data_IF_290361278013
#
_entry.id   IF_290361278013
#
_cell.length_a   1.000
_cell.length_b   1.000
_cell.length_c   1.000
_cell.angle_alpha   90.00
_cell.angle_beta   90.00
_cell.angle_gamma   90.00
#
_symmetry.space_group_name_H-M   'P 1'
#
loop_
_entity.id
_entity.type
_entity.pdbx_description
1 polymer ?
#
# COMPACT_ATOMS: atom_id res chain seq x y z
N UNK A 1 17.50 -36.66 31.85
CA UNK A 1 17.45 -36.02 31.80
C UNK A 1 16.84 -35.54 31.00
N UNK A 2 16.87 -35.76 30.84
CA UNK A 2 16.74 -35.23 30.53
C UNK A 2 15.70 -34.99 30.43
N UNK A 3 15.96 -35.04 29.34
CA UNK A 3 15.57 -34.35 28.85
C UNK A 3 14.71 -34.26 28.00
N UNK A 4 14.53 -33.71 28.19
CA UNK A 4 13.83 -32.90 27.55
C UNK A 4 13.26 -32.73 26.45
N UNK A 5 13.34 -32.39 26.63
CA UNK A 5 12.65 -31.75 26.18
C UNK A 5 12.34 -31.85 25.11
N UNK A 6 12.00 -30.94 25.12
CA UNK A 6 11.91 -30.35 24.16
C UNK A 6 10.84 -30.14 23.37
N UNK A 7 10.80 -29.83 23.27
CA UNK A 7 10.14 -29.14 22.66
C UNK A 7 9.70 -28.95 21.84
N UNK A 8 9.31 -28.84 21.53
CA UNK A 8 8.90 -28.72 21.06
C UNK A 8 8.17 -28.35 20.04
N UNK A 9 8.68 -27.67 20.51
CA UNK A 9 7.93 -27.24 20.00
C UNK A 9 7.56 -26.61 19.25
N UNK A 10 7.29 -27.39 19.34
CA UNK A 10 6.41 -26.90 18.37
C UNK A 10 6.21 -26.37 17.80
N UNK A 11 6.06 -27.25 18.12
CA UNK A 11 5.85 -26.42 17.08
C UNK A 11 4.71 -26.30 16.21
N UNK A 12 4.52 -26.62 16.43
CA UNK A 12 4.39 -26.29 15.29
C UNK A 12 3.24 -25.38 15.04
N UNK A 13 3.35 -25.73 15.40
CA UNK A 13 2.56 -25.24 14.11
C UNK A 13 2.11 -24.81 13.83
N UNK A 14 2.36 -25.35 13.38
CA UNK A 14 2.28 -25.09 12.72
C UNK A 14 1.47 -25.41 11.73
N UNK A 15 1.08 -25.76 11.65
CA UNK A 15 0.26 -25.79 10.31
C UNK A 15 -0.82 -24.94 9.82
N UNK A 16 -0.77 -24.60 10.56
CA UNK A 16 -1.34 -23.58 10.41
C UNK A 16 -1.30 -22.47 9.85
N UNK A 17 0.17 -22.76 9.72
CA UNK A 17 0.92 -21.94 8.60
C UNK A 17 0.36 -21.63 7.45
N UNK A 18 -0.62 -22.56 6.65
CA UNK A 18 -1.30 -21.97 5.28
C UNK A 18 -1.84 -20.62 5.30
N UNK A 19 -2.80 -20.31 6.85
CA UNK A 19 -3.75 -19.24 6.87
C UNK A 19 -2.51 -18.02 6.34
N UNK A 20 -1.83 -18.11 7.33
CA UNK A 20 -0.49 -17.57 7.75
C UNK A 20 0.20 -17.30 6.45
N UNK A 21 0.53 -18.29 5.86
CA UNK A 21 1.37 -17.87 4.17
C UNK A 21 0.50 -17.05 3.28
N UNK A 22 -0.95 -17.53 3.72
CA UNK A 22 -2.01 -16.46 2.46
C UNK A 22 -1.72 -15.20 3.21
N UNK A 23 -2.21 -14.87 4.22
CA UNK A 23 -1.88 -13.61 4.84
C UNK A 23 -0.28 -13.06 4.50
N UNK A 24 0.96 -13.48 4.58
CA UNK A 24 1.84 -13.37 4.54
C UNK A 24 2.40 -13.20 2.56
N UNK A 25 1.65 -13.62 2.12
CA UNK A 25 2.03 -13.59 0.65
C UNK A 25 2.08 -11.99 0.00
N UNK A 26 3.14 -11.80 -0.79
CA UNK A 26 2.88 -10.85 -1.18
C UNK A 26 1.75 -10.64 -2.20
N UNK A 27 1.61 -9.14 -2.17
CA UNK A 27 0.37 -8.65 -2.91
C UNK A 27 0.78 -7.61 -4.39
N UNK A 28 0.87 -8.27 -5.91
CA UNK A 28 1.15 -7.50 -6.56
C UNK A 28 -0.17 -6.17 -7.22
N UNK A 29 -0.37 -5.10 -7.67
CA UNK A 29 -1.34 -4.70 -7.93
C UNK A 29 -0.59 -3.34 -8.90
N UNK A 30 -2.05 -2.99 -9.85
CA UNK A 30 -1.71 -2.11 -10.68
C UNK A 30 -3.22 -1.45 -10.85
N UNK A 31 -3.12 0.15 -10.94
CA UNK A 31 -4.25 0.96 -11.07
C UNK A 31 -4.45 2.18 -12.09
N UNK A 32 -5.07 2.31 -12.87
CA UNK A 32 -5.06 3.59 -13.30
C UNK A 32 -5.56 4.47 -12.09
N UNK A 33 -5.00 5.35 -12.28
CA UNK A 33 -4.85 6.73 -11.24
C UNK A 33 -4.94 7.77 -11.66
N UNK A 34 -5.88 9.11 -11.08
CA UNK A 34 -6.51 10.37 -11.66
C UNK A 34 -6.55 10.79 -9.89
N UNK A 35 -6.14 12.62 -10.30
CA UNK A 35 -5.66 12.87 -9.14
C UNK A 35 -6.32 14.47 -9.29
N UNK A 36 -7.12 15.20 -8.57
CA UNK A 36 -7.41 16.68 -8.41
C UNK A 36 -7.12 17.05 -7.05
N UNK A 37 -6.36 18.85 -6.93
CA UNK A 37 -5.76 18.88 -6.09
C UNK A 37 -5.18 20.20 -5.99
N UNK A 38 -4.81 20.53 -4.73
CA UNK A 38 -3.97 21.68 -4.69
C UNK A 38 -2.72 21.74 -5.54
N UNK A 39 -2.17 20.49 -6.13
CA UNK A 39 -1.27 20.27 -6.68
C UNK A 39 -0.98 20.43 -8.00
N UNK A 40 -2.52 20.41 -8.57
CA UNK A 40 -2.78 20.52 -10.17
C UNK A 40 -4.14 19.23 -10.55
N UNK A 41 -3.91 18.87 -11.61
CA UNK A 41 -4.63 17.85 -12.10
C UNK A 41 -3.89 16.49 -12.58
N UNK A 42 -4.08 15.34 -12.63
CA UNK A 42 -3.36 14.71 -13.57
C UNK A 42 -4.29 12.95 -13.72
N UNK A 43 -3.40 12.05 -14.17
CA UNK A 43 -3.60 10.72 -14.77
C UNK A 43 -2.29 10.14 -15.43
N UNK A 44 -2.65 8.69 -14.37
CA UNK A 44 -1.47 7.68 -14.80
C UNK A 44 -1.71 6.56 -13.63
N UNK A 45 -0.53 6.06 -13.62
CA UNK A 45 -0.49 4.41 -13.61
C UNK A 45 -0.15 4.26 -11.90
N UNK A 46 -0.66 3.58 -10.99
CA UNK A 46 -0.05 3.27 -9.96
C UNK A 46 0.37 1.69 -10.04
N UNK A 47 1.30 1.61 -9.58
CA UNK A 47 1.89 -0.01 -9.68
C UNK A 47 2.57 -0.10 -7.69
N UNK A 48 1.78 -1.24 -7.48
CA UNK A 48 1.77 -1.28 -5.90
C UNK A 48 2.33 -2.92 -5.76
N UNK A 49 3.66 -2.89 -4.66
CA UNK A 49 4.34 -4.48 -4.21
C UNK A 49 3.52 -4.26 -2.78
N UNK A 50 3.02 -5.20 -1.80
CA UNK A 50 2.45 -5.11 -0.78
C UNK A 50 3.07 -6.77 0.04
N UNK A 51 3.83 -6.60 1.42
CA UNK A 51 4.01 -7.88 1.55
C UNK A 51 3.21 -7.72 3.57
N UNK A 52 2.32 -7.78 3.71
CA UNK A 52 2.37 -7.76 5.30
C UNK A 52 3.19 -8.06 6.20
N UNK A 53 3.80 -9.36 6.08
CA UNK A 53 4.27 -9.91 6.81
C UNK A 53 6.00 -9.26 7.39
N UNK A 54 6.35 -8.61 6.10
CA UNK A 54 7.60 -7.99 6.26
C UNK A 54 7.41 -6.22 6.48
N UNK A 55 6.31 -6.09 6.54
CA UNK A 55 5.86 -4.83 6.39
C UNK A 55 6.69 -4.03 4.84
N UNK A 56 6.96 -4.93 3.50
CA UNK A 56 7.58 -4.58 2.40
C UNK A 56 6.14 -3.75 1.56
N UNK A 57 6.91 -2.38 1.06
CA UNK A 57 6.04 -1.90 0.37
C UNK A 57 6.72 -1.12 -0.60
N UNK A 58 6.12 -1.24 -1.70
CA UNK A 58 6.69 -0.41 -3.19
C UNK A 58 5.55 0.36 -3.26
N UNK A 59 5.85 1.61 -3.69
CA UNK A 59 4.74 2.50 -4.21
C UNK A 59 5.37 3.05 -5.41
N UNK A 60 5.08 3.56 -6.80
CA UNK A 60 5.38 3.79 -8.09
C UNK A 60 4.19 4.41 -8.79
N UNK A 61 4.34 5.79 -8.64
CA UNK A 61 3.31 6.47 -9.36
C UNK A 61 3.86 7.38 -10.60
N UNK A 62 3.26 7.21 -11.52
CA UNK A 62 4.02 7.51 -13.47
C UNK A 62 2.93 8.28 -13.79
N UNK A 63 2.70 9.35 -14.26
CA UNK A 63 1.90 10.30 -15.21
C UNK A 63 3.21 10.18 -16.74
N UNK A 64 2.37 10.05 -18.18
CA UNK A 64 3.47 9.96 -19.19
C UNK A 64 4.18 10.62 -18.89
N UNK A 65 5.39 10.00 -19.53
CA UNK A 65 6.45 10.22 -19.38
C UNK A 65 7.55 10.60 -17.88
N UNK A 66 6.55 10.49 -16.89
CA UNK A 66 7.97 10.62 -15.70
C UNK A 66 7.21 10.02 -14.86
N UNK A 67 7.87 9.78 -13.75
CA UNK A 67 7.32 9.04 -12.83
C UNK A 67 7.29 10.32 -11.66
N UNK A 68 6.10 10.14 -10.74
CA UNK A 68 5.55 10.90 -9.85
C UNK A 68 6.18 10.95 -8.33
N UNK A 69 6.42 9.41 -7.95
CA UNK A 69 6.22 9.64 -7.05
C UNK A 69 7.02 7.89 -6.56
N UNK A 70 7.87 7.71 -5.61
CA UNK A 70 8.34 6.45 -5.27
C UNK A 70 8.42 6.06 -3.91
N UNK A 71 7.74 5.20 -3.56
CA UNK A 71 8.08 4.93 -1.93
C UNK A 71 8.38 3.27 -1.83
N UNK A 72 9.48 3.21 -1.13
CA UNK A 72 9.97 1.48 -0.85
C UNK A 72 10.71 1.57 0.65
N UNK A 73 10.38 0.12 0.82
CA UNK A 73 10.65 0.10 2.21
C UNK A 73 10.00 -1.32 2.70
N UNK A 74 10.45 -1.17 4.03
CA UNK A 74 10.06 -2.53 4.72
C UNK A 74 10.05 -2.15 6.66
N UNK A 75 10.15 -3.03 7.34
CA UNK A 75 9.59 -2.68 8.75
C UNK A 75 10.93 -2.83 9.18
N UNK A 76 12.19 -3.75 8.54
CA UNK A 76 13.54 -3.27 9.21
C UNK A 76 13.87 -2.25 8.80
N UNK A 77 14.07 -2.24 7.66
CA UNK A 77 15.33 -1.16 7.23
C UNK A 77 14.25 -0.09 7.08
N UNK A 78 13.24 0.11 7.68
CA UNK A 78 12.75 1.45 7.52
C UNK A 78 12.11 2.21 5.54
N UNK A 79 11.57 3.42 5.81
CA UNK A 79 10.94 3.46 4.24
C UNK A 79 12.17 4.66 3.53
N UNK A 80 11.61 4.57 2.60
CA UNK A 80 12.53 6.04 1.72
C UNK A 80 10.98 6.73 0.83
N UNK A 81 10.56 7.95 0.55
CA UNK A 81 9.62 8.45 -0.39
C UNK A 81 10.25 9.44 -1.43
N UNK A 82 10.32 9.65 -2.39
CA UNK A 82 10.95 10.13 -3.53
C UNK A 82 10.13 11.14 -4.26
N UNK A 83 9.94 12.28 -4.50
CA UNK A 83 9.32 12.92 -4.97
C UNK A 83 9.52 14.04 -6.10
N UNK A 84 10.30 13.49 -6.98
CA UNK A 84 11.33 14.42 -8.00
C UNK A 84 10.61 15.60 -8.35
N UNK A 85 9.59 15.75 -8.66
CA UNK A 85 8.96 17.39 -9.16
C UNK A 85 8.50 18.20 -7.35
N UNK A 86 8.96 17.36 -6.59
CA UNK A 86 8.80 18.82 -5.16
C UNK A 86 10.02 18.78 -4.43
N UNK A 87 11.14 17.54 -5.40
CA UNK A 87 12.66 17.74 -4.59
C UNK A 87 12.55 17.09 -3.26
N UNK A 88 11.56 16.27 -3.28
CA UNK A 88 11.53 15.70 -1.84
C UNK A 88 12.14 14.13 -1.80
N UNK A 89 13.19 13.99 -1.05
CA UNK A 89 14.03 13.07 -0.57
C UNK A 89 13.84 12.65 0.68
N UNK A 90 13.30 11.59 1.47
CA UNK A 90 13.20 11.75 2.68
C UNK A 90 13.33 10.14 3.13
N UNK A 91 13.61 9.89 4.49
CA UNK A 91 13.55 8.66 5.04
C UNK A 91 13.13 8.67 6.28
N UNK A 92 12.43 7.14 6.89
CA UNK A 92 11.76 7.31 8.07
C UNK A 92 11.76 5.84 8.28
N UNK A 93 11.62 5.37 9.88
CA UNK A 93 11.47 3.75 10.24
C UNK A 93 10.01 3.71 10.25
N UNK A 94 9.21 4.56 9.89
CA UNK A 94 7.80 4.24 9.94
C UNK A 94 7.14 4.69 8.83
N UNK A 95 6.10 3.99 7.83
CA UNK A 95 5.65 4.80 6.81
C UNK A 95 4.44 5.84 7.80
N UNK A 96 4.06 6.22 8.57
CA UNK A 96 3.18 6.89 9.24
C UNK A 96 3.81 8.49 9.14
N UNK A 97 5.37 8.52 8.94
CA UNK A 97 5.79 9.81 9.32
C UNK A 97 6.26 10.62 7.72
N UNK A 98 6.02 9.57 7.00
CA UNK A 98 6.53 9.90 5.37
C UNK A 98 4.76 10.96 4.46
N UNK A 99 4.83 11.77 4.52
CA UNK A 99 3.61 12.53 4.00
C UNK A 99 3.75 11.99 2.71
N UNK A 100 2.33 11.41 2.06
CA UNK A 100 2.61 11.33 0.59
C UNK A 100 1.61 12.38 -0.39
N UNK A 101 2.51 13.07 -1.22
CA UNK A 101 1.54 13.90 -1.92
C UNK A 101 0.52 12.20 -2.79
N UNK A 102 -0.32 13.13 -3.49
CA UNK A 102 -0.94 12.08 -4.43
C UNK A 102 -2.06 11.40 -4.13
N UNK A 103 -2.01 10.82 -2.88
CA UNK A 103 -2.54 10.14 -2.87
C UNK A 103 -2.86 9.46 -0.97
N UNK A 104 -4.07 9.01 -0.58
CA UNK A 104 -4.31 8.76 0.87
C UNK A 104 -3.26 8.50 1.65
N UNK A 105 -3.11 8.82 2.99
CA UNK A 105 -1.99 8.34 3.54
C UNK A 105 -1.80 6.97 4.17
N UNK A 106 -0.83 6.75 3.98
CA UNK A 106 -0.77 5.12 3.95
C UNK A 106 0.03 5.13 5.29
N UNK A 107 -0.75 4.36 6.37
CA UNK A 107 -0.10 4.38 7.83
C UNK A 107 0.41 3.08 7.81
N UNK A 108 -0.12 1.74 7.51
CA UNK A 108 0.82 0.51 7.24
C UNK A 108 0.48 -0.03 5.93
N UNK A 109 1.18 -1.57 5.74
CA UNK A 109 0.88 -2.36 4.88
C UNK A 109 -0.29 -2.81 4.63
N UNK A 110 -1.01 -3.14 6.28
CA UNK A 110 -2.06 -4.22 6.81
C UNK A 110 -3.34 -3.00 6.08
N UNK A 111 -2.98 -1.71 6.60
CA UNK A 111 -4.26 -1.19 6.62
C UNK A 111 -4.41 -0.87 4.94
N UNK A 112 -3.56 -0.47 4.34
CA UNK A 112 -3.43 -0.42 2.53
C UNK A 112 -4.02 -1.62 2.02
N UNK A 113 -3.59 -2.72 2.54
CA UNK A 113 -4.21 -4.22 1.85
C UNK A 113 -5.48 -3.60 2.06
N UNK A 114 -5.74 -3.21 3.26
CA UNK A 114 -7.04 -3.88 3.63
C UNK A 114 -8.23 -2.82 3.17
N UNK A 115 -7.55 -1.20 2.91
CA UNK A 115 -8.41 -0.93 2.03
C UNK A 115 -8.80 -1.36 0.99
N UNK A 116 -7.62 -1.67 0.07
CA UNK A 116 -7.90 -2.19 -1.49
C UNK A 116 -8.81 -3.31 -1.57
N UNK A 117 -8.57 -4.00 -1.17
CA UNK A 117 -9.68 -5.60 -0.60
C UNK A 117 -10.94 -4.89 -0.35
N UNK A 118 -11.31 -3.95 0.25
CA UNK A 118 -12.86 -3.99 1.09
C UNK A 118 -13.46 -2.61 0.49
N UNK A 119 -12.16 -1.32 0.45
CA UNK A 119 -12.62 0.16 0.17
C UNK A 119 -13.31 0.49 1.31
N UNK A 120 -13.05 -0.11 2.39
CA UNK A 120 -13.11 0.21 3.78
C UNK A 120 -12.08 1.75 4.23
N UNK A 121 -12.30 2.97 4.29
CA UNK A 121 -11.42 3.71 5.16
C UNK A 121 -12.16 5.50 4.73
N UNK A 122 -11.27 6.18 5.86
CA UNK A 122 -12.03 7.58 5.90
C UNK A 122 -11.76 8.11 4.40
N UNK A 123 -12.92 8.51 4.05
CA UNK A 123 -13.30 9.59 2.58
C UNK A 123 -13.18 8.65 1.38
N UNK A 124 -13.47 7.18 1.78
CA UNK A 124 -13.52 6.30 0.40
C UNK A 124 -14.25 6.00 0.06
N UNK A 125 -15.01 5.88 -1.29
CA UNK A 125 -15.98 5.29 -1.55
C UNK A 125 -15.89 4.43 -2.83
N UNK A 126 -16.44 3.47 -2.55
CA UNK A 126 -16.36 2.11 -3.95
C UNK A 126 -17.52 2.74 -4.97
N UNK A 127 -16.51 2.64 -5.87
CA UNK A 127 -17.82 3.18 -6.82
C UNK A 127 -17.88 2.08 -8.04
N UNK A 128 -17.25 0.82 -8.13
CA UNK A 128 -17.68 -0.37 -8.97
C UNK A 128 -16.86 -1.16 -8.06
N UNK A 129 -17.35 -2.48 -7.80
CA UNK A 129 -16.96 -3.85 -7.54
C UNK A 129 -17.01 -5.00 -8.16
N UNK A 130 -16.43 -6.27 -7.98
CA UNK A 130 -16.52 -7.32 -8.92
C UNK A 130 -16.38 -8.42 -7.37
N UNK A 131 -16.20 -9.73 -8.32
CA UNK A 131 -15.72 -10.88 -7.26
C UNK A 131 -14.05 -10.68 -6.79
N UNK A 132 -13.36 -10.11 -7.05
CA UNK A 132 -12.34 -9.93 -6.09
C UNK A 132 -12.17 -8.75 -5.32
N UNK A 133 -13.37 -7.85 -5.13
CA UNK A 133 -13.78 -6.68 -4.34
C UNK A 133 -13.66 -5.34 -5.44
N UNK A 134 -13.22 -4.00 -4.66
CA UNK A 134 -13.16 -3.08 -5.53
C UNK A 134 -12.65 -3.11 -6.90
N UNK A 135 -13.18 -2.55 -7.73
CA UNK A 135 -12.85 -2.58 -9.00
C UNK A 135 -12.20 -0.75 -9.33
N UNK A 136 -13.33 -0.10 -8.69
CA UNK A 136 -13.09 1.42 -8.94
C UNK A 136 -13.40 2.35 -7.77
N UNK A 137 -12.33 2.95 -6.65
CA UNK A 137 -12.61 4.02 -5.96
C UNK A 137 -12.37 4.84 -6.06
N UNK A 138 -12.81 6.07 -5.28
CA UNK A 138 -12.79 7.67 -4.59
C UNK A 138 -12.49 7.89 -3.45
N UNK A 139 -10.94 8.33 -3.24
CA UNK A 139 -11.00 9.12 -1.93
C UNK A 139 -11.28 10.23 -2.20
N UNK A 140 -11.72 10.98 -1.13
CA UNK A 140 -11.89 12.38 -0.79
C UNK A 140 -11.79 12.69 0.57
N UNK A 141 -10.08 13.61 0.52
CA UNK A 141 -9.57 13.64 2.26
C UNK A 141 -8.69 15.24 1.93
N UNK A 142 -7.87 15.47 2.72
CA UNK A 142 -7.17 16.41 2.63
C UNK A 142 -5.74 16.02 2.64
N UNK A 143 -4.60 16.98 1.89
CA UNK A 143 -3.61 16.91 1.77
C UNK A 143 -2.84 17.27 2.70
N UNK A 144 -1.57 17.45 3.03
CA UNK A 144 -0.62 17.51 4.71
C UNK A 144 -0.96 18.79 4.82
N UNK A 145 -1.13 19.87 3.99
CA UNK A 145 -1.67 21.57 4.21
C UNK A 145 -2.92 21.41 5.20
N UNK A 146 -3.56 20.69 4.76
CA UNK A 146 -5.27 20.88 4.97
C UNK A 146 -5.77 21.27 3.81
N UNK A 147 -5.34 21.32 2.53
CA UNK A 147 -6.35 21.43 1.20
C UNK A 147 -6.82 20.11 0.98
N UNK A 148 -8.08 20.53 0.47
CA UNK A 148 -8.75 19.44 -0.25
C UNK A 148 -8.11 18.72 -1.72
N UNK A 149 -8.16 17.58 -1.33
CA UNK A 149 -7.69 16.27 -2.89
C UNK A 149 -8.82 15.24 -2.96
N UNK A 150 -8.52 14.67 -4.12
CA UNK A 150 -8.96 13.81 -4.06
C UNK A 150 -8.55 12.51 -5.33
N UNK A 151 -8.62 11.55 -5.23
CA UNK A 151 -7.87 10.34 -5.97
C UNK A 151 -8.55 9.35 -6.81
N UNK A 152 -8.55 9.05 -7.82
CA UNK A 152 -9.09 7.63 -8.45
C UNK A 152 -8.51 6.43 -8.74
N UNK A 153 -8.82 5.39 -8.13
CA UNK A 153 -8.42 4.49 -8.03
C UNK A 153 -9.18 3.32 -9.53
N UNK A 154 -8.41 2.75 -10.67
CA UNK A 154 -8.89 1.95 -11.20
C UNK A 154 -8.28 0.91 -11.35
N UNK A 155 -8.81 -0.57 -10.87
CA UNK A 155 -7.83 -1.55 -10.97
C UNK A 155 -7.74 -2.19 -11.90
N UNK A 156 -6.49 -2.53 -12.82
CA UNK A 156 -6.25 -3.04 -14.04
C UNK A 156 -5.58 -4.09 -13.89
N UNK A 157 -4.97 -4.81 -12.22
CA UNK A 157 -4.18 -6.04 -11.97
C UNK A 157 -4.30 -6.07 -10.52
N UNK A 158 -4.44 -7.63 -9.66
CA UNK A 158 -4.11 -7.55 -8.82
C UNK A 158 -3.95 -9.21 -8.70
N UNK A 159 -2.30 -9.33 -8.04
CA UNK A 159 -1.70 -10.90 -8.08
C UNK A 159 -1.32 -10.71 -6.95
N UNK A 160 -1.78 -11.96 -6.14
CA UNK A 160 -1.53 -12.17 -4.66
C UNK A 160 -0.86 -14.11 -5.32
N UNK A 161 0.26 -13.77 -3.97
CA UNK A 161 1.30 -15.40 -4.10
C UNK A 161 2.85 -14.33 -4.33
N UNK A 162 3.42 -16.05 -4.14
CA UNK A 162 4.48 -15.69 -4.25
C UNK A 162 5.32 -15.09 -5.47
#
# INVERSE_FOLDING_TARGET
>A
MPFQTPPPVSAPVPSISAPAAVIGAPVRAQYGWGYAGPDGEGVGTLSLLMEAASGRLVIELHAPGERLLLLEGDSASGYRLQVPRQKVDQRAPYLAQLPLPFLPQVLSVEGLLHLLRTGEGAGVSVQKKDAQGPLKLHWRGKDPRGKDEQVWLDRKRWEEGE
#
